data_IF_949668226790
#
_entry.id   IF_949668226790
#
_cell.length_a   1.000
_cell.length_b   1.000
_cell.length_c   1.000
_cell.angle_alpha   90.00
_cell.angle_beta   90.00
_cell.angle_gamma   90.00
#
_symmetry.space_group_name_H-M   'P 1'
#
loop_
_entity.id
_entity.type
_entity.pdbx_description
1 polymer ?
#
# COMPACT_ATOMS: atom_id res chain seq x y z
N UNK A 1 -0.98 -59.91 47.89
CA UNK A 1 -0.52 -60.97 46.28
C UNK A 1 1.02 -59.36 46.03
N UNK A 2 1.58 -59.81 45.47
CA UNK A 2 2.88 -59.50 45.38
C UNK A 2 2.81 -58.79 44.15
N UNK A 3 4.03 -57.42 44.57
CA UNK A 3 4.02 -56.76 42.88
C UNK A 3 5.46 -56.86 42.82
N UNK A 4 5.79 -57.25 41.26
CA UNK A 4 6.69 -57.06 40.52
C UNK A 4 7.37 -56.00 40.23
N UNK A 5 8.45 -55.12 40.32
CA UNK A 5 8.54 -54.38 39.63
C UNK A 5 9.46 -55.00 38.38
N UNK A 6 9.17 -53.81 37.11
CA UNK A 6 9.74 -54.29 35.84
C UNK A 6 10.40 -53.29 35.44
N UNK A 7 11.94 -53.47 35.57
CA UNK A 7 12.43 -52.47 34.93
C UNK A 7 12.52 -52.50 33.66
N UNK A 8 12.43 -51.65 32.71
CA UNK A 8 12.99 -51.92 31.12
C UNK A 8 14.32 -50.98 31.13
N UNK A 9 15.45 -51.79 30.29
CA UNK A 9 16.56 -51.48 30.01
C UNK A 9 16.34 -50.89 28.72
N UNK A 10 17.09 -49.96 28.44
CA UNK A 10 16.83 -48.97 27.06
C UNK A 10 18.33 -49.35 26.56
N UNK A 11 18.42 -50.62 25.16
CA UNK A 11 19.81 -50.88 24.77
C UNK A 11 19.50 -50.13 23.21
N UNK A 12 20.52 -48.61 23.78
CA UNK A 12 21.07 -48.09 21.95
C UNK A 12 21.52 -49.64 21.46
N UNK A 13 20.88 -49.56 19.61
CA UNK A 13 21.96 -50.07 18.64
C UNK A 13 22.13 -48.85 17.89
N UNK A 14 23.25 -48.76 17.90
CA UNK A 14 24.30 -47.73 16.55
C UNK A 14 24.04 -48.90 15.37
N UNK A 15 23.15 -48.49 15.20
CA UNK A 15 23.09 -48.76 13.42
C UNK A 15 24.12 -48.01 12.41
N UNK A 16 25.46 -48.32 12.40
CA UNK A 16 26.49 -47.37 11.46
C UNK A 16 26.32 -48.01 9.94
N UNK A 17 25.26 -46.65 9.08
CA UNK A 17 25.34 -47.10 7.74
C UNK A 17 25.75 -46.60 6.73
N UNK A 18 27.14 -46.93 6.18
CA UNK A 18 27.82 -46.90 5.77
C UNK A 18 27.04 -45.66 4.23
N UNK A 19 27.67 -44.49 3.89
CA UNK A 19 27.28 -43.77 3.15
C UNK A 19 27.83 -43.35 2.16
N UNK A 20 27.41 -43.88 0.71
CA UNK A 20 28.67 -44.15 -0.77
C UNK A 20 29.29 -43.01 -0.75
N UNK A 21 30.37 -42.93 -1.04
CA UNK A 21 31.52 -41.45 -1.03
C UNK A 21 30.66 -40.95 -2.64
N UNK A 22 29.86 -39.99 -2.75
CA UNK A 22 29.58 -39.95 -4.00
C UNK A 22 30.65 -38.58 -4.74
N UNK A 23 31.30 -39.02 -5.55
CA UNK A 23 32.05 -38.85 -6.60
C UNK A 23 31.75 -37.47 -7.23
N UNK A 24 32.50 -35.87 -6.47
CA UNK A 24 32.46 -34.96 -7.09
C UNK A 24 32.04 -34.73 -8.71
N UNK A 25 31.08 -34.91 -9.41
CA UNK A 25 30.69 -34.62 -10.82
C UNK A 25 31.50 -32.90 -11.41
N UNK A 26 32.47 -33.31 -11.96
CA UNK A 26 32.99 -32.14 -12.23
C UNK A 26 32.32 -31.29 -13.71
N UNK A 27 31.74 -30.78 -13.32
CA UNK A 27 30.75 -29.46 -14.42
C UNK A 27 31.84 -29.24 -15.39
N UNK A 28 31.99 -30.01 -16.78
CA UNK A 28 32.68 -29.11 -17.85
C UNK A 28 31.74 -27.98 -18.22
N UNK A 29 32.68 -26.66 -17.99
CA UNK A 29 32.41 -25.34 -18.79
C UNK A 29 32.35 -25.92 -20.02
N UNK A 30 30.95 -25.91 -20.54
CA UNK A 30 31.38 -25.85 -22.62
C UNK A 30 29.55 -25.14 -21.84
N UNK A 31 29.45 -23.60 -22.00
CA UNK A 31 28.65 -22.69 -22.98
C UNK A 31 27.27 -23.80 -23.47
N UNK A 32 26.36 -23.34 -21.99
CA UNK A 32 25.34 -22.48 -22.57
C UNK A 32 24.95 -21.62 -21.61
N UNK A 33 25.47 -20.01 -21.56
CA UNK A 33 24.94 -19.27 -21.02
C UNK A 33 23.51 -19.20 -21.94
N UNK A 34 22.75 -19.43 -21.79
CA UNK A 34 21.71 -19.23 -22.02
C UNK A 34 21.51 -17.32 -21.35
N UNK A 35 21.87 -16.45 -22.98
CA UNK A 35 21.46 -15.26 -22.08
C UNK A 35 19.91 -15.19 -21.99
N UNK A 36 19.59 -14.74 -21.15
CA UNK A 36 18.39 -14.65 -20.55
C UNK A 36 17.42 -13.60 -21.35
N UNK A 37 16.42 -13.73 -22.11
CA UNK A 37 15.70 -12.63 -22.94
C UNK A 37 15.67 -11.74 -22.58
N UNK A 38 16.44 -10.34 -23.34
CA UNK A 38 16.23 -8.72 -23.77
C UNK A 38 15.04 -8.63 -22.54
N UNK A 39 14.96 -7.57 -21.43
CA UNK A 39 14.14 -7.28 -20.48
C UNK A 39 12.81 -6.64 -22.27
N UNK A 40 12.16 -7.26 -21.99
CA UNK A 40 11.07 -6.94 -22.97
C UNK A 40 10.13 -5.17 -22.35
N UNK A 41 10.07 -4.31 -22.65
CA UNK A 41 9.48 -2.97 -22.21
C UNK A 41 7.88 -3.18 -22.78
N UNK A 42 6.86 -3.27 -21.94
CA UNK A 42 6.15 -3.45 -22.65
C UNK A 42 4.93 -2.54 -21.91
N UNK A 43 3.51 -2.24 -22.20
CA UNK A 43 2.43 -1.32 -21.55
C UNK A 43 1.83 -1.96 -21.25
N UNK A 44 1.58 -1.27 -19.93
CA UNK A 44 0.57 -1.54 -18.62
C UNK A 44 -0.48 -0.65 -18.89
N UNK A 45 -1.95 -1.27 -19.50
CA UNK A 45 -2.86 -0.39 -19.74
C UNK A 45 -3.23 0.09 -18.84
N UNK A 46 -4.05 1.20 -18.89
CA UNK A 46 -4.51 2.36 -17.77
C UNK A 46 -6.01 1.85 -17.41
N UNK A 47 -6.26 1.77 -16.08
CA UNK A 47 -7.59 1.26 -16.00
C UNK A 47 -8.60 1.85 -14.31
N UNK A 48 -9.54 1.90 -14.52
CA UNK A 48 -10.20 1.88 -13.42
C UNK A 48 -10.78 1.08 -12.72
N UNK A 49 -10.21 1.42 -11.06
CA UNK A 49 -10.31 0.76 -9.92
C UNK A 49 -11.25 0.92 -8.89
N UNK A 50 -12.69 0.63 -8.86
CA UNK A 50 -13.88 0.93 -7.86
C UNK A 50 -13.15 0.75 -5.88
N UNK A 51 -13.63 1.79 -5.41
CA UNK A 51 -13.21 1.55 -4.00
C UNK A 51 -14.50 2.12 -3.30
N UNK A 52 -15.15 0.92 -2.26
CA UNK A 52 -16.86 1.17 -1.52
C UNK A 52 -16.42 2.33 -0.62
N UNK A 53 -16.93 3.11 -0.83
CA UNK A 53 -16.86 4.34 0.10
C UNK A 53 -18.41 4.26 1.55
N UNK A 54 -18.84 3.54 1.43
CA UNK A 54 -20.39 3.36 1.77
C UNK A 54 -21.02 5.08 1.49
N UNK A 55 -21.95 5.37 2.66
CA UNK A 55 -22.83 6.94 2.14
C UNK A 55 -21.72 8.00 2.63
N UNK A 56 -21.87 8.37 1.72
CA UNK A 56 -20.63 9.52 1.97
C UNK A 56 -21.06 10.98 2.18
N UNK A 57 -22.71 11.12 1.31
CA UNK A 57 -23.28 12.39 1.18
C UNK A 57 -24.69 12.08 2.55
N UNK A 58 -24.96 11.50 2.83
CA UNK A 58 -25.61 11.19 4.14
C UNK A 58 -27.14 11.03 2.95
N UNK A 59 -26.90 10.40 1.65
CA UNK A 59 -28.43 10.32 0.72
C UNK A 59 -29.10 8.77 1.64
N UNK A 60 -27.98 8.37 2.26
CA UNK A 60 -28.52 6.55 2.35
C UNK A 60 -28.71 5.73 1.79
N UNK A 61 -27.75 5.94 0.48
CA UNK A 61 -26.93 4.56 -0.56
C UNK A 61 -25.83 4.75 -0.28
N UNK A 62 -25.12 3.49 -0.72
CA UNK A 62 -23.43 3.14 -0.57
C UNK A 62 -22.86 3.76 -1.92
N UNK A 63 -22.03 4.81 -1.77
CA UNK A 63 -21.40 5.07 -2.98
C UNK A 63 -20.05 4.58 -2.87
N UNK A 64 -19.07 4.73 -4.62
CA UNK A 64 -18.11 4.12 -4.53
C UNK A 64 -17.55 5.05 -5.51
N UNK A 65 -16.07 5.63 -4.90
CA UNK A 65 -14.94 5.77 -5.72
C UNK A 65 -14.76 5.12 -6.66
N UNK A 66 -14.08 5.51 -8.37
CA UNK A 66 -13.36 4.94 -9.20
C UNK A 66 -12.07 5.70 -8.93
N UNK A 67 -11.21 5.06 -9.24
CA UNK A 67 -9.49 5.43 -9.31
C UNK A 67 -9.26 5.12 -10.71
N UNK A 68 -8.48 5.97 -11.24
CA UNK A 68 -7.88 5.65 -12.58
C UNK A 68 -6.46 5.81 -12.39
N UNK A 69 -6.01 4.48 -12.74
CA UNK A 69 -4.32 4.44 -12.22
C UNK A 69 -3.84 4.45 -13.86
N UNK A 70 -2.71 5.33 -14.02
CA UNK A 70 -2.76 5.72 -15.51
C UNK A 70 -1.75 4.82 -16.44
N UNK A 71 -1.66 4.75 -17.40
CA UNK A 71 -0.66 3.59 -18.51
C UNK A 71 0.83 4.11 -17.95
N UNK A 72 1.54 2.95 -18.19
CA UNK A 72 2.89 3.11 -17.83
C UNK A 72 3.57 1.89 -18.34
N UNK A 73 5.05 2.27 -18.60
CA UNK A 73 5.63 1.46 -18.96
C UNK A 73 6.23 0.52 -18.11
N UNK A 74 6.54 -0.88 -18.49
CA UNK A 74 7.17 -2.18 -17.26
C UNK A 74 8.24 -2.82 -18.25
N UNK A 75 8.73 -3.28 -17.50
CA UNK A 75 9.55 -4.47 -17.87
C UNK A 75 9.27 -5.58 -17.12
N UNK A 76 9.29 -7.01 -17.73
CA UNK A 76 10.13 -8.30 -16.60
C UNK A 76 11.39 -8.50 -16.51
N UNK A 77 11.83 -8.42 -15.17
CA UNK A 77 13.00 -9.14 -15.03
C UNK A 77 13.02 -10.31 -14.22
N UNK A 78 12.33 -11.70 -14.79
CA UNK A 78 12.02 -12.87 -13.84
C UNK A 78 13.21 -13.39 -13.45
N UNK A 79 14.34 -13.03 -13.28
CA UNK A 79 15.69 -13.46 -12.21
C UNK A 79 15.19 -12.44 -10.83
N UNK A 80 14.77 -11.28 -10.83
CA UNK A 80 14.37 -10.64 -10.06
C UNK A 80 13.00 -10.72 -8.83
N UNK A 81 11.90 -10.24 -10.28
CA UNK A 81 10.72 -11.10 -9.50
C UNK A 81 9.42 -11.13 -10.75
N UNK A 82 8.18 -11.99 -10.43
CA UNK A 82 7.34 -12.28 -11.05
C UNK A 82 6.29 -11.05 -11.60
N UNK A 83 6.92 -10.09 -11.15
CA UNK A 83 5.94 -8.60 -11.24
C UNK A 83 6.18 -7.96 -11.84
N UNK A 84 5.33 -7.07 -13.01
CA UNK A 84 6.34 -5.69 -13.80
C UNK A 84 7.17 -4.82 -12.91
N UNK A 85 7.99 -4.31 -13.47
CA UNK A 85 8.80 -3.47 -12.65
C UNK A 85 8.32 -2.08 -13.54
N UNK A 86 8.53 -1.08 -12.80
CA UNK A 86 8.45 0.31 -13.79
C UNK A 86 9.58 1.35 -14.59
N UNK A 87 8.94 1.32 -15.62
CA UNK A 87 10.34 1.69 -16.50
C UNK A 87 9.99 3.27 -16.87
N UNK A 88 8.38 3.55 -16.75
CA UNK A 88 8.73 5.23 -17.10
C UNK A 88 6.89 5.35 -17.42
N UNK A 89 6.51 6.71 -17.57
CA UNK A 89 5.27 6.58 -17.66
C UNK A 89 5.03 7.01 -18.95
N UNK A 90 4.05 6.68 -19.84
CA UNK A 90 3.22 7.09 -20.77
C UNK A 90 2.38 8.56 -21.22
N UNK A 91 3.23 9.11 -21.99
CA UNK A 91 2.80 10.78 -22.94
C UNK A 91 2.93 11.10 -21.19
N UNK A 92 3.73 11.12 -19.68
CA UNK A 92 3.41 12.00 -19.08
C UNK A 92 2.38 12.14 -18.18
N UNK A 93 1.68 10.81 -18.01
CA UNK A 93 0.85 10.70 -17.22
C UNK A 93 0.92 9.99 -15.80
N UNK A 94 1.38 11.14 -14.97
CA UNK A 94 1.58 10.42 -13.66
C UNK A 94 0.60 10.76 -12.50
N UNK A 95 -0.50 11.56 -12.64
CA UNK A 95 -1.34 11.22 -11.70
C UNK A 95 -2.79 10.38 -12.03
N UNK A 96 -3.15 9.91 -10.59
CA UNK A 96 -4.64 9.65 -10.42
C UNK A 96 -5.71 10.14 -10.76
N UNK A 97 -6.88 10.04 -11.73
CA UNK A 97 -8.10 10.81 -10.90
C UNK A 97 -9.44 10.06 -10.60
N UNK A 98 -9.90 10.50 -9.42
CA UNK A 98 -10.40 10.05 -8.71
C UNK A 98 -12.22 10.51 -9.01
N UNK A 99 -13.27 9.62 -9.17
CA UNK A 99 -14.57 9.94 -9.67
C UNK A 99 -15.50 9.26 -8.75
N UNK A 100 -16.63 9.83 -8.77
CA UNK A 100 -17.74 9.03 -7.42
C UNK A 100 -18.85 8.85 -8.20
N UNK A 101 -19.74 7.46 -7.93
CA UNK A 101 -21.06 7.05 -8.45
C UNK A 101 -22.16 8.19 -7.96
N UNK A 102 -22.13 8.95 -6.69
CA UNK A 102 -22.77 10.25 -6.42
C UNK A 102 -21.87 11.41 -7.39
N UNK A 103 -22.88 12.74 -7.22
CA UNK A 103 -23.24 13.89 -7.86
C UNK A 103 -21.82 14.73 -7.22
N UNK A 104 -20.98 13.94 -6.33
CA UNK A 104 -19.58 14.70 -6.28
C UNK A 104 -18.50 14.77 -6.90
N UNK A 105 -17.41 16.40 -7.09
CA UNK A 105 -16.99 16.36 -8.31
C UNK A 105 -16.16 15.40 -7.99
N UNK A 106 -15.09 15.36 -9.34
CA UNK A 106 -13.90 14.83 -9.57
C UNK A 106 -12.59 15.66 -9.14
N UNK A 107 -11.71 14.73 -8.94
CA UNK A 107 -10.16 15.35 -8.76
C UNK A 107 -8.66 14.76 -8.85
N UNK A 108 -8.02 15.42 -9.11
CA UNK A 108 -6.92 14.76 -9.27
C UNK A 108 -5.61 14.60 -8.04
N UNK A 109 -5.03 13.34 -8.19
CA UNK A 109 -3.35 13.55 -7.49
C UNK A 109 -2.29 13.40 -8.38
N UNK A 110 -1.60 14.26 -8.26
CA UNK A 110 0.08 14.17 -9.02
C UNK A 110 0.89 13.44 -8.64
N UNK A 111 1.60 13.10 -9.15
CA UNK A 111 3.06 12.14 -8.62
C UNK A 111 2.41 10.85 -8.04
N UNK A 112 1.06 9.87 -9.01
CA UNK A 112 0.90 8.83 -8.35
C UNK A 112 0.62 7.91 -9.35
N UNK A 113 1.13 5.92 -9.35
CA UNK A 113 0.50 5.73 -10.77
C UNK A 113 -0.43 4.60 -9.47
N UNK A 114 -0.38 4.66 -9.02
CA UNK A 114 -1.19 3.86 -7.90
C UNK A 114 -1.98 4.58 -6.83
N UNK A 115 -3.43 4.06 -6.03
CA UNK A 115 -3.84 4.75 -5.19
C UNK A 115 -5.15 4.19 -4.48
N UNK A 116 -5.29 4.37 -3.25
CA UNK A 116 -6.44 4.07 -2.64
C UNK A 116 -7.22 4.71 -1.95
N UNK A 117 -8.86 4.82 -1.64
CA UNK A 117 -9.49 6.09 -1.00
C UNK A 117 -10.40 5.20 -0.18
N UNK A 118 -10.94 5.75 0.66
CA UNK A 118 -11.71 5.37 1.99
C UNK A 118 -12.28 6.60 2.22
N UNK A 119 -13.15 6.58 2.96
CA UNK A 119 -14.01 7.40 3.64
C UNK A 119 -13.65 7.81 5.07
N UNK A 120 -13.65 8.65 5.68
CA UNK A 120 -13.56 8.84 7.48
C UNK A 120 -14.95 9.37 7.87
N UNK A 121 -14.80 9.69 8.82
CA UNK A 121 -15.94 10.86 9.24
C UNK A 121 -16.47 12.26 9.00
N UNK A 122 -17.47 12.72 8.86
CA UNK A 122 -17.34 14.15 8.73
C UNK A 122 -16.84 14.91 10.08
N UNK A 123 -15.86 15.67 9.34
CA UNK A 123 -14.55 15.90 10.40
C UNK A 123 -15.31 17.35 10.54
N UNK A 124 -16.45 18.29 9.28
CA UNK A 124 -16.42 19.92 9.90
C UNK A 124 -17.57 19.71 9.88
N UNK A 125 -18.81 18.72 9.72
CA UNK A 125 -20.03 18.86 9.80
C UNK A 125 -20.96 19.04 9.26
N UNK A 126 -20.25 19.45 7.89
CA UNK A 126 -20.86 19.89 6.25
C UNK A 126 -21.81 18.42 5.97
N UNK A 127 -22.09 17.43 6.56
CA UNK A 127 -22.88 16.19 6.15
C UNK A 127 -22.54 15.74 4.74
N UNK A 128 -21.00 16.00 4.63
CA UNK A 128 -20.14 15.28 3.21
C UNK A 128 -18.78 14.46 4.30
N UNK A 129 -18.98 13.18 4.06
CA UNK A 129 -17.52 12.86 5.21
C UNK A 129 -16.32 12.98 4.19
N UNK A 130 -15.23 13.20 4.64
CA UNK A 130 -14.26 13.33 4.20
C UNK A 130 -13.67 12.37 3.80
N UNK A 131 -12.61 11.98 2.89
CA UNK A 131 -11.84 11.33 2.41
C UNK A 131 -10.21 11.01 2.49
N UNK A 132 -9.54 10.02 2.74
CA UNK A 132 -8.62 9.51 2.74
C UNK A 132 -7.71 9.25 1.44
N UNK A 133 -7.07 9.92 0.77
CA UNK A 133 -6.15 9.51 -0.51
C UNK A 133 -5.15 8.55 -0.18
N UNK A 134 -4.05 7.57 -0.59
CA UNK A 134 -2.81 6.89 -0.31
C UNK A 134 -2.64 6.90 -1.81
N UNK A 135 -1.26 7.73 -2.27
CA UNK A 135 -0.68 7.57 -3.01
C UNK A 135 -0.33 6.24 -3.36
N UNK A 136 0.45 5.56 -4.08
CA UNK A 136 0.59 3.86 -4.48
C UNK A 136 2.09 4.03 -5.44
N UNK A 137 3.37 3.81 -4.93
CA UNK A 137 4.38 4.46 -6.06
C UNK A 137 5.42 2.39 -6.33
N UNK A 138 5.93 2.25 -7.45
CA UNK A 138 6.15 1.37 -7.85
C UNK A 138 7.74 1.00 -6.64
N UNK A 139 7.96 1.86 -6.20
CA UNK A 139 9.23 1.25 -5.23
C UNK A 139 8.92 2.37 -3.69
N UNK A 140 9.17 1.51 -2.60
CA UNK A 140 9.08 1.98 -1.29
C UNK A 140 7.86 1.80 -0.64
N UNK A 141 8.46 1.49 0.60
CA UNK A 141 6.63 1.12 1.57
C UNK A 141 5.94 2.31 2.27
N UNK A 142 6.58 3.83 1.84
CA UNK A 142 6.08 5.14 2.08
C UNK A 142 5.63 5.59 1.13
N UNK A 143 4.69 6.27 1.29
CA UNK A 143 3.43 6.53 1.01
C UNK A 143 2.68 7.68 1.19
N UNK A 144 2.31 8.78 0.27
CA UNK A 144 1.61 9.71 0.64
C UNK A 144 0.22 9.65 1.19
N UNK A 145 -0.37 10.19 2.27
CA UNK A 145 -1.93 9.82 2.58
C UNK A 145 -2.24 11.81 2.81
N UNK A 146 -3.44 11.93 1.98
CA UNK A 146 -3.69 13.18 2.23
C UNK A 146 -5.50 13.14 2.81
N UNK A 147 -5.72 13.81 3.15
CA UNK A 147 -6.97 14.19 4.05
C UNK A 147 -7.85 15.29 3.31
N UNK A 148 -8.77 14.92 2.46
CA UNK A 148 -9.39 15.87 1.77
C UNK A 148 -11.29 16.53 2.29
N UNK A 149 -11.58 17.49 1.91
CA UNK A 149 -12.33 17.45 2.57
C UNK A 149 -13.27 18.38 1.17
N UNK A 150 -14.79 18.08 1.11
CA UNK A 150 -15.66 18.71 0.16
C UNK A 150 -15.80 20.17 0.25
N UNK A 151 -15.76 20.75 -0.32
CA UNK A 151 -15.99 22.62 0.07
C UNK A 151 -16.04 23.43 -1.37
N UNK A 152 -17.59 23.94 -1.69
CA UNK A 152 -17.72 25.19 -2.74
C UNK A 152 -17.36 24.08 -3.94
N UNK A 153 -17.90 22.94 -4.12
CA UNK A 153 -17.54 22.47 -5.56
C UNK A 153 -16.71 21.40 -5.78
N UNK A 154 -15.67 21.34 -5.16
CA UNK A 154 -14.49 20.94 -5.24
C UNK A 154 -14.11 20.49 -3.65
N UNK A 155 -12.99 19.13 -4.02
CA UNK A 155 -12.36 18.45 -2.90
C UNK A 155 -10.93 19.68 -2.51
N UNK A 156 -10.68 20.07 -1.40
CA UNK A 156 -9.53 20.74 -1.11
C UNK A 156 -9.30 20.09 0.20
N UNK A 157 -7.49 19.58 0.27
CA UNK A 157 -6.58 19.12 1.27
C UNK A 157 -6.45 19.52 2.50
N UNK A 158 -7.40 19.15 3.44
CA UNK A 158 -7.01 19.37 5.20
C UNK A 158 -5.71 19.35 5.86
N UNK A 159 -5.08 18.20 5.40
CA UNK A 159 -3.60 17.89 5.47
C UNK A 159 -3.04 16.74 4.62
N UNK A 160 -1.66 16.41 5.01
CA UNK A 160 -0.95 15.26 4.59
C UNK A 160 0.11 15.13 5.15
N UNK A 161 0.81 13.37 5.14
CA UNK A 161 1.88 13.29 5.77
C UNK A 161 2.37 11.75 4.49
N UNK A 162 3.80 12.17 4.95
CA UNK A 162 4.29 10.68 4.18
C UNK A 162 4.36 10.01 5.16
N UNK A 163 4.52 8.61 5.21
CA UNK A 163 4.44 7.43 6.36
C UNK A 163 4.04 6.37 5.46
N UNK A 164 4.62 5.02 6.95
CA UNK A 164 4.06 3.86 5.99
C UNK A 164 3.38 3.08 5.79
N UNK A 165 3.03 2.29 4.70
CA UNK A 165 2.01 2.00 3.76
C UNK A 165 1.14 1.05 5.00
N UNK A 166 -0.28 0.81 5.03
CA UNK A 166 -1.18 0.48 6.10
C UNK A 166 -2.09 0.40 4.80
N UNK A 167 -3.35 -0.72 5.73
CA UNK A 167 -4.37 -0.84 4.97
C UNK A 167 -5.71 -0.35 5.11
N UNK A 168 -5.37 0.57 6.05
CA UNK A 168 -5.76 1.91 6.76
C UNK A 168 -5.42 2.84 7.47
N UNK A 169 -5.74 4.20 6.92
CA UNK A 169 -5.78 5.19 8.29
C UNK A 169 -6.14 6.25 9.42
N UNK A 170 -7.83 5.56 8.83
CA UNK A 170 -9.38 5.95 9.46
C UNK A 170 -8.83 6.29 11.29
N UNK A 171 -8.09 4.94 11.72
CA UNK A 171 -7.48 5.04 12.90
C UNK A 171 -6.96 6.59 13.57
N UNK A 172 -6.03 6.36 12.50
CA UNK A 172 -5.22 8.06 12.57
C UNK A 172 -5.46 9.05 13.00
N UNK A 173 -7.10 9.23 12.44
CA UNK A 173 -7.90 10.87 12.48
C UNK A 173 -9.09 10.83 13.23
N UNK A 174 -8.80 11.34 14.24
CA UNK A 174 -9.93 11.53 15.38
C UNK A 174 -10.22 12.69 15.66
N UNK A 175 -12.09 13.41 15.13
CA UNK A 175 -12.35 14.31 15.52
C UNK A 175 -12.44 14.77 16.92
N UNK A 176 -12.39 16.48 16.91
CA UNK A 176 -12.38 16.58 18.05
C UNK A 176 -13.83 17.59 18.66
N UNK A 177 -13.80 18.47 16.96
CA UNK A 177 -15.46 18.84 16.76
C UNK A 177 -14.98 19.77 15.56
N UNK A 178 -16.21 20.88 15.23
CA UNK A 178 -16.19 20.69 13.75
C UNK A 178 -15.28 21.80 12.65
N UNK A 179 -14.10 22.03 14.07
CA UNK A 179 -13.30 23.28 13.41
C UNK A 179 -11.46 22.41 13.30
N UNK A 180 -11.76 20.84 13.89
CA UNK A 180 -10.56 20.66 14.00
C UNK A 180 -10.71 19.03 14.45
N UNK A 181 -9.60 18.15 14.04
CA UNK A 181 -9.10 17.22 14.57
C UNK A 181 -7.61 16.87 14.68
N UNK A 182 -7.70 15.65 15.26
CA UNK A 182 -6.34 15.26 15.31
C UNK A 182 -5.75 14.10 14.77
N UNK A 183 -4.12 14.56 14.03
CA UNK A 183 -3.98 13.27 13.21
C UNK A 183 -2.44 12.97 13.58
N UNK A 184 -2.90 11.25 13.69
CA UNK A 184 -1.45 11.15 14.18
C UNK A 184 -0.23 10.99 12.98
N UNK A 185 0.52 11.74 12.65
CA UNK A 185 1.48 11.55 11.56
C UNK A 185 2.73 10.53 12.19
N UNK A 186 3.23 10.52 11.14
CA UNK A 186 5.26 10.01 11.13
C UNK A 186 5.79 11.12 10.89
N UNK A 187 7.05 11.03 11.33
CA UNK A 187 8.24 11.90 10.69
C UNK A 187 9.52 11.39 11.20
N UNK A 188 10.76 11.71 10.37
CA UNK A 188 11.67 11.54 10.63
C UNK A 188 12.43 12.19 12.28
N UNK A 189 12.86 11.49 12.87
CA UNK A 189 13.19 12.11 14.31
C UNK A 189 15.15 11.84 14.09
N UNK A 190 15.98 13.48 14.03
CA UNK A 190 17.25 12.98 13.69
C UNK A 190 18.07 12.64 14.83
N UNK A 191 17.85 12.70 16.27
CA UNK A 191 17.77 12.28 17.58
C UNK A 191 17.95 10.94 17.87
N UNK A 192 17.03 10.32 17.27
CA UNK A 192 17.15 8.50 17.28
C UNK A 192 16.97 7.96 15.64
N UNK A 193 17.39 8.78 14.71
CA UNK A 193 17.51 8.23 13.33
C UNK A 193 16.65 7.64 12.94
N UNK A 194 15.58 7.48 13.41
CA UNK A 194 14.20 6.77 13.35
C UNK A 194 12.88 7.52 13.00
N UNK A 195 12.00 7.09 11.94
CA UNK A 195 10.54 7.42 12.34
C UNK A 195 10.08 7.40 13.27
N UNK A 196 9.12 8.71 13.70
CA UNK A 196 8.25 8.24 15.34
C UNK A 196 7.30 8.68 14.84
N UNK A 197 5.67 8.54 15.74
CA UNK A 197 4.42 8.63 15.22
C UNK A 197 4.31 9.89 16.85
N UNK A 198 3.34 11.31 15.90
CA UNK A 198 3.26 12.62 16.73
C UNK A 198 2.24 12.56 16.73
N UNK A 199 0.71 12.88 17.65
CA UNK A 199 -0.08 13.42 17.20
C UNK A 199 -0.37 14.97 17.37
N UNK A 200 -0.79 15.64 16.11
CA UNK A 200 -0.53 17.43 15.75
C UNK A 200 -2.19 17.46 15.49
N UNK A 201 -2.68 18.64 16.04
CA UNK A 201 -4.14 19.08 15.70
C UNK A 201 -4.37 19.76 14.96
N UNK A 202 -4.78 19.14 13.86
CA UNK A 202 -4.96 19.77 12.27
C UNK A 202 -6.34 21.01 12.13
N UNK A 203 -6.29 22.00 12.15
CA UNK A 203 -7.57 23.37 11.78
C UNK A 203 -8.03 23.16 10.68
N UNK A 204 -8.94 22.84 10.66
CA UNK A 204 -10.02 22.69 9.10
C UNK A 204 -9.80 24.31 8.53
N UNK A 205 -9.38 24.82 7.70
CA UNK A 205 -9.19 25.84 7.32
C UNK A 205 -9.71 25.69 5.35
N UNK A 206 -10.62 25.67 5.21
CA UNK A 206 -11.14 25.75 3.91
C UNK A 206 -10.88 26.69 3.05
N UNK A 207 -9.83 26.83 3.07
CA UNK A 207 -9.41 28.17 1.70
C UNK A 207 -9.30 27.80 0.54
N UNK A 208 -10.45 28.61 -0.20
CA UNK A 208 -9.98 28.53 -2.15
C UNK A 208 -8.79 28.17 -2.68
#
# INVERSE_FOLDING_TARGET
>A
MKHYFLTSFVLLSLNCCNSPTDKAKTISVKDTITIKKKNEKFLVAGEWRPFILGDINNDKISDTAFIYYPPYYGYSDTSITSDSMFEGFVDNFDYNRVRFSCKLPEFTIENSIWGFVEKTKDLDGDGINEIIFQTGWFIGTHVNIYIMSYYNGKWVRLAQNNRYEQDSYKNLITKVDNTKFRFRIEYFNEDQGDYINKTVTVKINKKL
#
